data_IF_195365273682
#
_entry.id   IF_195365273682
#
_cell.length_a   1.000
_cell.length_b   1.000
_cell.length_c   1.000
_cell.angle_alpha   90.00
_cell.angle_beta   90.00
_cell.angle_gamma   90.00
#
_symmetry.space_group_name_H-M   'P 1'
#
loop_
_entity.id
_entity.type
_entity.pdbx_description
1 polymer ?
#
# COMPACT_ATOMS: atom_id res chain seq x y z
N UNK A 1 5.67 13.47 -8.06
CA UNK A 1 5.01 14.38 -8.34
C UNK A 1 4.30 13.86 -9.28
N UNK A 2 2.70 14.59 -8.98
CA UNK A 2 1.57 14.37 -9.72
C UNK A 2 1.37 14.59 -11.11
N UNK A 3 1.85 15.27 -11.78
CA UNK A 3 1.73 15.26 -13.23
C UNK A 3 2.30 14.10 -13.73
N UNK A 4 3.77 13.72 -13.21
CA UNK A 4 3.94 12.06 -13.42
C UNK A 4 2.78 11.11 -14.06
N UNK A 5 2.16 10.93 -13.15
CA UNK A 5 1.65 9.70 -13.12
C UNK A 5 -0.21 10.34 -13.59
N UNK A 6 -0.39 11.27 -14.36
CA UNK A 6 -1.56 11.68 -14.52
C UNK A 6 -2.50 10.64 -15.12
N UNK A 7 -2.16 9.73 -16.21
CA UNK A 7 -2.73 8.73 -16.74
C UNK A 7 -3.40 7.59 -15.87
N UNK A 8 -2.34 6.84 -15.14
CA UNK A 8 -2.43 6.07 -14.05
C UNK A 8 -3.96 7.19 -12.77
N UNK A 9 -3.45 7.79 -12.33
CA UNK A 9 -4.05 8.85 -11.26
C UNK A 9 -5.38 9.24 -11.56
N UNK A 10 -5.61 9.66 -12.45
CA UNK A 10 -7.02 9.81 -12.78
C UNK A 10 -8.02 8.96 -13.01
N UNK A 11 -7.32 7.39 -13.36
CA UNK A 11 -8.49 6.46 -12.72
C UNK A 11 -8.74 6.28 -11.23
N UNK A 12 -7.70 6.06 -10.21
CA UNK A 12 -7.80 5.76 -9.18
C UNK A 12 -8.87 7.55 -8.58
N UNK A 13 -8.19 8.61 -8.84
CA UNK A 13 -8.44 10.13 -8.17
C UNK A 13 -10.09 9.85 -8.76
N UNK A 14 -10.76 9.52 -9.36
CA UNK A 14 -12.23 9.87 -9.43
C UNK A 14 -13.27 8.51 -8.76
N UNK A 15 -11.70 7.28 -8.19
CA UNK A 15 -12.84 6.68 -7.34
C UNK A 15 -13.04 6.88 -5.88
N UNK A 16 -12.12 7.91 -5.29
CA UNK A 16 -11.95 8.44 -4.19
C UNK A 16 -12.12 9.87 -3.67
N UNK A 17 -13.09 10.63 -3.19
CA UNK A 17 -12.90 11.82 -2.89
C UNK A 17 -11.84 12.24 -1.83
N UNK A 18 -11.84 11.31 -0.74
CA UNK A 18 -11.01 11.64 0.21
C UNK A 18 -9.74 10.94 0.29
N UNK A 19 -9.45 10.25 -0.51
CA UNK A 19 -8.00 9.99 -0.68
C UNK A 19 -7.45 9.65 -2.10
N UNK A 20 -7.48 10.91 -2.71
CA UNK A 20 -7.51 9.99 -3.90
C UNK A 20 -7.00 10.08 -5.21
N UNK A 21 -5.59 9.53 -5.14
CA UNK A 21 -4.98 9.02 -6.44
C UNK A 21 -3.74 8.49 -6.05
N UNK A 22 -3.21 7.86 -7.46
CA UNK A 22 -2.13 7.07 -7.40
C UNK A 22 -1.11 8.03 -8.10
N UNK A 23 0.08 8.26 -8.02
CA UNK A 23 0.70 8.53 -9.02
C UNK A 23 2.27 8.05 -9.12
N UNK A 24 2.75 7.55 -10.01
CA UNK A 24 3.51 6.07 -9.97
C UNK A 24 4.81 6.95 -10.55
N UNK A 25 5.97 7.03 -9.46
CA UNK A 25 7.10 7.20 -9.41
C UNK A 25 8.11 6.32 -10.10
N UNK A 26 8.30 6.78 -11.95
CA UNK A 26 9.10 5.55 -12.57
C UNK A 26 10.49 5.81 -12.29
N UNK A 27 11.53 6.91 -11.27
CA UNK A 27 12.45 7.31 -10.92
C UNK A 27 13.22 5.37 -10.52
N UNK A 28 11.60 4.51 -9.70
CA UNK A 28 12.55 3.39 -9.21
C UNK A 28 11.59 2.60 -9.76
N UNK A 29 11.90 1.88 -10.85
CA UNK A 29 11.64 0.69 -11.65
C UNK A 29 10.48 -0.36 -11.31
N UNK A 30 11.54 -0.44 -9.96
CA UNK A 30 10.64 -1.54 -9.11
C UNK A 30 9.74 -1.43 -8.38
N UNK A 31 9.60 -0.16 -8.38
CA UNK A 31 8.79 0.71 -7.07
C UNK A 31 7.57 1.09 -7.62
N UNK A 32 6.22 1.41 -7.12
CA UNK A 32 5.00 2.38 -7.37
C UNK A 32 5.07 2.92 -5.93
N UNK A 33 4.53 4.73 -6.29
CA UNK A 33 4.32 5.14 -5.15
C UNK A 33 2.98 5.82 -5.44
N UNK A 34 2.22 5.32 -4.14
CA UNK A 34 0.81 5.94 -3.98
C UNK A 34 0.61 6.72 -2.85
N UNK A 35 0.30 8.02 -3.70
CA UNK A 35 0.11 9.44 -2.85
C UNK A 35 -1.23 9.32 -2.51
N UNK A 36 -1.95 9.94 -1.29
CA UNK A 36 -2.93 10.10 -1.09
C UNK A 36 -2.99 11.88 -0.73
N UNK A 37 -4.33 12.49 -1.29
CA UNK A 37 -4.42 14.09 -1.29
C UNK A 37 -5.54 13.96 0.00
N UNK A 38 -5.85 15.43 0.56
CA UNK A 38 -6.83 15.79 0.74
C UNK A 38 -6.96 17.22 0.83
N UNK A 39 -7.73 17.86 -0.54
CA UNK A 39 -7.68 18.80 -1.01
C UNK A 39 -6.54 19.29 -1.38
N UNK A 40 -5.55 20.09 -1.24
CA UNK A 40 -4.02 20.04 -1.72
C UNK A 40 -2.80 19.76 -0.40
N UNK A 41 -3.61 19.24 0.06
CA UNK A 41 -2.21 18.12 1.31
C UNK A 41 -1.69 16.71 0.73
N UNK A 42 -1.12 16.40 0.84
CA UNK A 42 -0.24 14.94 0.85
C UNK A 42 -0.45 14.79 1.84
N UNK A 43 -1.53 13.65 2.49
CA UNK A 43 -1.82 13.13 4.04
C UNK A 43 -1.22 11.92 3.82
N UNK A 44 -1.26 10.69 2.81
CA UNK A 44 -1.01 9.57 2.92
C UNK A 44 -0.07 9.05 1.69
N UNK A 45 1.04 8.20 2.13
CA UNK A 45 1.68 7.19 1.12
C UNK A 45 2.26 5.89 1.42
N UNK A 46 2.03 5.37 0.41
CA UNK A 46 1.92 3.81 -0.08
C UNK A 46 3.35 3.66 -0.95
N UNK A 47 3.84 2.49 -0.61
CA UNK A 47 4.79 2.10 -1.27
C UNK A 47 4.55 0.61 -2.26
N UNK A 48 4.87 0.50 -3.03
CA UNK A 48 4.45 -1.01 -3.67
C UNK A 48 5.49 -1.27 -4.69
N UNK A 49 5.70 -2.79 -4.79
CA UNK A 49 6.80 -3.73 -5.27
C UNK A 49 5.72 -4.36 -6.16
N UNK A 50 6.79 -4.53 -7.68
CA UNK A 50 6.29 -5.36 -8.74
C UNK A 50 7.00 -7.02 -7.90
N UNK A 51 5.49 -8.52 -8.55
CA UNK A 51 5.96 -9.63 -7.97
C UNK A 51 7.90 -9.57 -8.22
N UNK A 52 8.43 -10.80 -7.36
CA UNK A 52 9.84 -10.61 -7.69
C UNK A 52 10.90 -9.68 -7.43
N UNK A 53 10.51 -8.91 -7.01
CA UNK A 53 11.54 -7.66 -5.79
C UNK A 53 12.27 -8.03 -4.43
N UNK A 54 10.43 -8.00 -3.53
CA UNK A 54 11.04 -8.22 -2.73
C UNK A 54 10.34 -9.93 -1.41
N UNK A 55 9.54 -10.06 -2.75
CA UNK A 55 8.79 -11.52 -2.14
C UNK A 55 8.45 -12.21 -3.73
N UNK A 56 8.07 -13.19 -4.00
CA UNK A 56 7.47 -14.19 -5.12
C UNK A 56 6.45 -13.17 -5.82
N UNK A 57 5.11 -12.87 -4.42
CA UNK A 57 4.14 -11.77 -5.21
C UNK A 57 4.40 -10.38 -5.13
N UNK A 58 3.44 -9.59 -5.54
CA UNK A 58 3.80 -8.14 -5.04
C UNK A 58 4.11 -7.89 -3.66
N UNK A 59 4.24 -6.69 -3.49
CA UNK A 59 4.41 -6.54 -2.08
C UNK A 59 4.39 -4.83 -1.37
N UNK A 60 3.55 -4.62 -0.40
CA UNK A 60 3.79 -3.00 0.05
C UNK A 60 4.37 -2.96 1.15
N UNK A 61 5.65 -1.94 0.76
CA UNK A 61 6.56 -2.05 1.67
C UNK A 61 6.64 -1.06 2.67
N UNK A 62 5.76 0.29 2.56
CA UNK A 62 5.81 1.20 3.66
C UNK A 62 4.31 2.11 3.42
N UNK A 63 3.74 2.19 4.32
CA UNK A 63 2.60 2.91 4.61
C UNK A 63 2.68 4.23 5.21
N UNK A 64 2.18 5.17 5.08
CA UNK A 64 2.80 6.55 5.75
C UNK A 64 1.24 7.59 5.99
N UNK A 65 0.85 7.65 7.02
CA UNK A 65 -0.51 8.56 7.04
C UNK A 65 0.08 9.83 7.66
N UNK A 66 -0.42 11.05 7.26
CA UNK A 66 0.30 12.16 8.21
C UNK A 66 -0.35 12.42 9.81
N UNK A 67 0.27 12.33 10.72
CA UNK A 67 -0.08 12.93 12.10
C UNK A 67 -1.79 13.04 12.50
N UNK A 68 -1.82 14.33 11.66
CA UNK A 68 -3.35 15.20 11.76
C UNK A 68 -3.96 14.48 11.09
N UNK A 69 -3.99 13.57 10.35
CA UNK A 69 -5.27 13.00 9.75
C UNK A 69 -5.33 11.17 10.04
N UNK A 70 -5.02 10.61 10.94
CA UNK A 70 -4.69 9.42 10.88
C UNK A 70 -6.10 8.89 11.98
N UNK A 71 -6.73 9.66 12.31
CA UNK A 71 -7.93 9.66 12.69
C UNK A 71 -9.15 9.64 11.48
N UNK A 72 -9.08 9.69 10.59
CA UNK A 72 -9.88 9.65 9.11
C UNK A 72 -10.23 8.68 8.44
N UNK A 73 -9.44 7.00 8.73
CA UNK A 73 -9.33 5.59 7.95
C UNK A 73 -8.40 5.84 6.85
N UNK A 74 -7.50 7.20 6.98
CA UNK A 74 -6.85 7.22 5.38
C UNK A 74 -5.93 6.18 5.69
N UNK A 75 -5.42 5.24 6.54
CA UNK A 75 -4.23 4.04 6.44
C UNK A 75 -5.20 3.02 5.38
N UNK A 76 -6.55 3.09 5.97
CA UNK A 76 -6.91 1.92 5.47
C UNK A 76 -7.60 2.21 4.25
N UNK A 77 -7.83 2.94 3.56
CA UNK A 77 -8.10 3.86 2.62
C UNK A 77 -6.91 3.63 1.02
N UNK A 78 -6.32 4.23 1.81
CA UNK A 78 -4.61 3.60 0.65
C UNK A 78 -4.32 2.36 0.86
N UNK A 79 -4.38 1.72 2.01
CA UNK A 79 -4.27 -0.08 1.64
C UNK A 79 -4.66 -0.39 0.53
N UNK A 80 -6.18 -0.05 0.59
CA UNK A 80 -7.34 -0.74 -0.16
C UNK A 80 -6.65 -0.11 -1.45
N UNK A 81 -6.63 1.01 -1.50
CA UNK A 81 -6.02 1.21 -3.32
C UNK A 81 -4.75 0.49 -3.39
N UNK A 82 -4.05 0.60 -2.48
CA UNK A 82 -2.76 -0.10 -2.91
C UNK A 82 -3.00 -1.59 -3.38
N UNK A 83 -3.80 -2.39 -2.44
CA UNK A 83 -3.96 -3.49 -3.10
C UNK A 83 -4.85 -3.69 -4.32
N UNK A 84 -5.62 -2.93 -4.15
CA UNK A 84 -6.54 -2.68 -5.83
C UNK A 84 -5.59 -2.59 -7.45
N UNK A 85 -4.60 -2.05 -6.60
CA UNK A 85 -3.11 -1.23 -7.78
C UNK A 85 -2.53 -2.42 -8.26
N UNK A 86 -2.49 -3.10 -7.19
CA UNK A 86 -1.38 -4.36 -7.62
C UNK A 86 -2.38 -5.41 -7.84
N UNK A 87 -3.15 -5.86 -7.74
CA UNK A 87 -3.92 -7.14 -8.24
C UNK A 87 -4.34 -6.58 -9.69
N UNK A 88 -4.51 -5.54 -10.08
CA UNK A 88 -5.47 -4.96 -11.49
C UNK A 88 -4.20 -4.63 -12.44
N UNK A 89 -2.62 -5.00 -11.76
CA UNK A 89 -1.71 -5.08 -12.21
C UNK A 89 -0.83 -6.50 -12.61
N UNK A 90 -1.27 -6.88 -11.44
CA UNK A 90 -0.53 -8.11 -11.43
C UNK A 90 -2.05 -9.64 -10.87
N UNK A 91 -2.61 -9.65 -11.71
CA UNK A 91 -3.75 -10.29 -10.97
C UNK A 91 -3.53 -11.52 -10.51
N UNK A 92 -2.35 -12.19 -10.65
CA UNK A 92 -2.26 -13.87 -10.61
C UNK A 92 -1.27 -13.73 -9.41
N UNK A 93 -1.09 -12.92 -8.66
CA UNK A 93 0.20 -12.98 -7.92
C UNK A 93 -0.42 -12.78 -6.13
N UNK A 94 0.21 -13.23 -5.15
CA UNK A 94 -0.74 -12.23 -3.95
C UNK A 94 0.20 -11.29 -3.87
N UNK A 95 -0.37 -10.37 -2.48
CA UNK A 95 0.28 -9.38 -1.64
C UNK A 95 0.94 -9.69 -0.64
N UNK A 96 2.35 -9.44 -0.47
CA UNK A 96 2.39 -9.88 0.91
C UNK A 96 2.88 -8.79 1.45
N UNK A 97 3.02 -8.55 2.62
CA UNK A 97 3.83 -7.54 3.43
C UNK A 97 4.49 -8.41 4.63
N UNK A 98 5.55 -7.45 5.33
CA UNK A 98 5.92 -7.31 6.91
C UNK A 98 5.53 -6.07 7.54
N UNK A 99 4.35 -6.99 8.51
CA UNK A 99 3.52 -5.98 8.83
C UNK A 99 4.37 -5.71 10.17
N UNK A 100 3.86 -4.54 10.77
CA UNK A 100 4.86 -4.66 12.28
C UNK A 100 3.60 -5.53 12.94
N UNK A 101 4.36 -6.09 13.95
CA UNK A 101 3.46 -7.30 15.41
C UNK A 101 2.34 -6.38 15.60
N UNK A 102 2.33 -4.84 16.04
CA UNK A 102 1.02 -4.53 16.91
C UNK A 102 0.07 -4.31 15.63
N UNK A 103 0.10 -4.59 14.46
CA UNK A 103 -0.96 -3.70 13.60
C UNK A 103 -1.32 -5.39 12.90
N UNK A 104 -0.92 -6.57 13.52
CA UNK A 104 -1.66 -7.46 12.57
C UNK A 104 -2.99 -7.47 12.57
N UNK A 105 -3.89 -7.16 13.69
CA UNK A 105 -5.33 -6.76 13.53
C UNK A 105 -6.28 -5.67 12.37
N UNK A 106 -5.38 -4.89 12.13
CA UNK A 106 -5.79 -3.55 11.51
C UNK A 106 -5.25 -4.14 9.94
N UNK A 107 -4.17 -5.46 9.61
CA UNK A 107 -4.18 -5.94 8.11
C UNK A 107 -4.94 -7.35 8.31
N UNK A 108 -5.77 -7.88 9.19
CA UNK A 108 -6.92 -8.84 8.79
C UNK A 108 -7.80 -8.44 8.75
N UNK A 109 -8.24 -7.41 9.12
CA UNK A 109 -9.70 -6.52 8.82
C UNK A 109 -9.34 -6.30 7.64
N UNK A 110 -8.21 -6.03 6.63
CA UNK A 110 -8.01 -5.88 5.32
C UNK A 110 -8.20 -7.06 4.53
N UNK A 111 -8.02 -8.28 5.00
CA UNK A 111 -8.57 -9.35 4.04
C UNK A 111 -6.72 -9.94 4.38
N UNK A 112 -5.69 -10.17 4.69
CA UNK A 112 -4.20 -10.09 4.90
C UNK A 112 -4.88 -11.55 6.10
N UNK A 113 -3.55 -12.33 5.78
CA UNK A 113 -3.57 -13.59 6.96
C UNK A 113 -1.98 -13.85 7.25
N UNK A 114 -2.11 -13.71 8.56
CA UNK A 114 -0.58 -13.67 8.94
C UNK A 114 0.23 -15.52 8.54
N UNK A 115 1.34 -15.44 7.91
CA UNK A 115 2.28 -16.93 7.92
C UNK A 115 3.49 -16.35 8.59
N UNK A 116 4.10 -17.65 9.15
CA UNK A 116 5.11 -17.56 9.95
C UNK A 116 5.28 -17.06 11.27
N UNK A 117 6.43 -16.97 12.03
CA UNK A 117 6.58 -16.27 13.04
C UNK A 117 6.74 -14.86 13.32
N UNK A 118 6.70 -14.52 14.33
CA UNK A 118 6.92 -13.33 14.32
C UNK A 118 8.78 -13.04 14.56
N UNK A 119 8.98 -11.71 14.26
CA UNK A 119 10.82 -11.69 13.77
C UNK A 119 10.84 -10.18 13.93
N UNK A 120 12.02 -9.63 14.32
CA UNK A 120 12.34 -8.52 14.59
C UNK A 120 12.76 -7.63 13.26
N UNK A 121 12.45 -6.69 13.15
CA UNK A 121 12.83 -5.93 11.64
C UNK A 121 13.41 -4.57 11.83
N UNK A 122 14.33 -3.72 12.27
CA UNK A 122 14.41 -2.37 12.95
C UNK A 122 14.31 -2.46 14.21
N UNK A 123 14.52 -3.73 14.88
CA UNK A 123 14.30 -3.68 16.86
C UNK A 123 13.01 -3.59 17.11
N UNK A 124 11.65 -3.92 15.83
CA UNK A 124 10.09 -3.88 16.51
C UNK A 124 9.92 -5.42 15.87
N UNK A 125 8.99 -5.81 16.47
CA UNK A 125 8.52 -7.11 15.92
C UNK A 125 7.51 -6.85 14.62
N UNK A 126 7.75 -7.67 13.66
CA UNK A 126 6.98 -8.04 12.76
C UNK A 126 6.30 -9.06 12.52
N UNK A 127 5.72 -9.15 11.45
CA UNK A 127 5.21 -10.69 11.11
C UNK A 127 4.70 -10.65 9.59
N UNK A 128 5.37 -12.04 8.50
CA UNK A 128 4.51 -11.66 7.63
C UNK A 128 3.17 -12.01 7.35
N UNK A 129 2.49 -11.59 6.39
CA UNK A 129 0.78 -11.25 6.02
C UNK A 129 1.06 -11.27 4.44
N UNK A 130 0.09 -12.03 3.77
CA UNK A 130 -0.22 -11.99 2.72
C UNK A 130 -1.98 -12.06 2.31
N UNK A 131 -2.19 -11.68 1.10
CA UNK A 131 -3.77 -11.34 0.16
C UNK A 131 -3.33 -12.37 -0.90
N UNK A 132 -4.28 -13.34 -0.88
CA UNK A 132 -4.44 -13.93 -2.20
C UNK A 132 -5.02 -13.06 -3.23
N UNK A 133 -4.79 -13.16 -4.18
CA UNK A 133 -5.85 -12.59 -5.84
C UNK A 133 -7.38 -13.09 -5.55
N UNK A 134 -8.10 -13.17 -5.90
CA UNK A 134 -9.33 -13.32 -6.06
C UNK A 134 -9.51 -14.05 -7.56
#
# INVERSE_FOLDING_TARGET
>A
DVERSRGLGDVYKRQEQNCPYIDADYSDQDAFHLLGYKENDLVAYLRAFKPKIKYEGSSIGRIVVKKDYRNLNLGKDITNLGKSFLFEKFPNHEIVISAQYRLEKFYENLGFTSRGDVYLEDDIDHIQMFILPN
#
